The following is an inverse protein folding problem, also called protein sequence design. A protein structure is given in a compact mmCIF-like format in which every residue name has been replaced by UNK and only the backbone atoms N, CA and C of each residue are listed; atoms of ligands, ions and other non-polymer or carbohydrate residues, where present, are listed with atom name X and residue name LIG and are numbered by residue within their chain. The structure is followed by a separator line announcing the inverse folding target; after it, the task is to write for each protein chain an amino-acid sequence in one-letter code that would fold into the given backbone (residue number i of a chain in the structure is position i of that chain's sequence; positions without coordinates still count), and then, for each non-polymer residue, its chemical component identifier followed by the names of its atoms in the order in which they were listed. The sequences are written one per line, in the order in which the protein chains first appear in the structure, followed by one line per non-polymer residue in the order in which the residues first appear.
data_IF_080249210038
#
_entry.id   IF_080249210038
#
_cell.length_a   1.000
_cell.length_b   1.000
_cell.length_c   1.000
_cell.angle_alpha   90.00
_cell.angle_beta   90.00
_cell.angle_gamma   90.00
#
_symmetry.space_group_name_H-M   'P 1'
#
loop_
_entity.id
_entity.type
_entity.pdbx_description
1 polymer ?
#
# COMPACT_ATOMS: atom_id res chain seq x y z
N UNK A 1 -8.38 -7.50 10.79
CA UNK A 1 -7.51 -6.17 10.70
C UNK A 1 -6.14 -5.67 10.65
N UNK A 2 -5.73 -5.26 9.73
CA UNK A 2 -4.05 -5.34 9.70
C UNK A 2 -3.63 -4.27 10.29
N UNK A 3 -2.86 -4.14 11.41
CA UNK A 3 -1.65 -3.27 12.15
C UNK A 3 -1.09 -2.24 11.27
N UNK A 4 -0.80 -1.25 11.95
CA UNK A 4 -0.93 -0.09 11.06
C UNK A 4 0.63 0.60 12.06
N UNK A 5 2.04 0.61 11.61
CA UNK A 5 2.86 1.00 12.09
C UNK A 5 3.10 2.20 11.61
N UNK A 6 2.96 3.31 13.08
CA UNK A 6 3.36 4.94 12.37
C UNK A 6 2.84 5.59 11.48
N UNK A 7 1.29 5.67 11.93
CA UNK A 7 -0.04 6.23 11.54
C UNK A 7 1.08 8.10 10.87
N UNK A 8 1.33 8.36 11.82
CA UNK A 8 1.29 10.03 11.56
C UNK A 8 2.22 10.65 11.03
N UNK A 9 3.53 9.54 10.50
CA UNK A 9 4.42 9.21 9.55
C UNK A 9 4.04 10.45 8.00
N UNK A 10 4.49 11.37 8.29
CA UNK A 10 4.36 12.48 7.06
C UNK A 10 5.08 11.59 5.38
N UNK A 11 4.64 10.88 4.64
CA UNK A 11 5.02 9.81 3.50
C UNK A 11 4.93 11.01 2.37
N UNK A 12 4.32 11.95 1.84
CA UNK A 12 4.10 12.87 0.99
C UNK A 12 4.32 14.34 1.48
N UNK A 13 5.95 14.60 1.93
CA UNK A 13 6.21 15.98 2.30
C UNK A 13 5.59 17.41 1.60
N UNK A 14 5.08 17.85 0.74
CA UNK A 14 4.51 18.75 -0.46
C UNK A 14 3.30 18.79 0.58
N UNK A 15 2.86 17.93 0.73
CA UNK A 15 1.21 18.01 1.20
C UNK A 15 0.93 17.95 2.31
N UNK A 16 2.04 17.26 3.34
CA UNK A 16 1.78 17.15 4.58
C UNK A 16 1.18 15.62 4.68
N UNK A 17 0.68 14.74 3.79
CA UNK A 17 0.01 13.42 4.10
C UNK A 17 0.48 12.33 4.44
N UNK A 18 -0.10 11.96 5.45
CA UNK A 18 0.24 11.19 6.73
C UNK A 18 0.10 9.18 5.88
N UNK A 19 0.99 8.62 6.79
CA UNK A 19 0.80 7.01 6.27
C UNK A 19 -0.82 6.73 6.51
N UNK A 20 -1.19 7.22 7.94
CA UNK A 20 -2.49 7.28 8.24
C UNK A 20 -3.54 7.76 7.08
N UNK A 21 -3.45 8.63 6.72
CA UNK A 21 -4.01 9.57 5.51
C UNK A 21 -4.61 8.56 4.01
N UNK A 22 -3.40 7.85 4.10
CA UNK A 22 -2.57 7.32 2.60
C UNK A 22 -4.02 5.94 2.92
N UNK A 23 -3.64 5.28 4.15
CA UNK A 23 -5.03 4.04 4.02
C UNK A 23 -6.28 4.59 4.21
N UNK A 24 -6.55 5.72 5.02
CA UNK A 24 -8.13 6.48 4.83
C UNK A 24 -8.62 6.41 3.67
N UNK A 25 -7.36 6.72 2.61
CA UNK A 25 -7.92 7.10 1.14
C UNK A 25 -8.34 5.57 0.44
N UNK A 26 -7.41 4.96 0.69
CA UNK A 26 -7.34 3.41 0.44
C UNK A 26 -8.98 3.13 0.66
N UNK A 27 -9.31 2.92 2.18
CA UNK A 27 -10.55 2.05 2.60
C UNK A 27 -11.48 3.39 2.28
N UNK A 28 -11.61 4.35 1.97
CA UNK A 28 -13.05 5.20 0.99
C UNK A 28 -13.19 5.03 -0.36
N UNK A 29 -11.69 4.25 -1.06
CA UNK A 29 -12.37 4.44 -2.44
C UNK A 29 -11.95 2.52 -2.65
N UNK A 30 -11.75 1.59 -1.47
CA UNK A 30 -11.77 0.18 -1.65
C UNK A 30 -12.67 -0.45 -2.79
N UNK A 31 -13.90 -0.50 -2.42
CA UNK A 31 -14.77 -1.13 -2.95
C UNK A 31 -14.85 -0.80 -4.25
N UNK A 32 -14.83 0.49 -4.86
CA UNK A 32 -15.27 0.95 -6.28
C UNK A 32 -13.28 0.39 -6.70
N UNK A 33 -12.60 0.49 -6.32
CA UNK A 33 -10.96 0.14 -6.68
C UNK A 33 -11.06 -1.48 -6.80
N UNK A 34 -11.30 -1.72 -6.18
CA UNK A 34 -11.40 -3.36 -6.18
C UNK A 34 -12.40 -3.83 -7.95
N UNK A 35 -13.39 -3.50 -8.07
CA UNK A 35 -14.24 -3.70 -9.24
C UNK A 35 -13.10 -4.11 -10.66
N UNK A 36 -12.11 -3.09 -10.25
CA UNK A 36 -10.84 -2.96 -11.83
C UNK A 36 -9.79 -3.81 -11.32
N UNK A 37 -9.61 -4.11 -9.95
CA UNK A 37 -8.19 -4.67 -9.61
C UNK A 37 -8.75 -6.57 -9.06
N UNK A 38 -9.54 -6.68 -9.30
CA UNK A 38 -9.87 -7.95 -8.65
C UNK A 38 -9.38 -9.25 -9.27
N UNK A 39 -8.62 -10.39 -9.10
CA UNK A 39 -8.29 -11.40 -9.62
C UNK A 39 -7.03 -10.77 -10.57
N UNK A 40 -6.38 -9.55 -10.63
CA UNK A 40 -5.56 -8.93 -11.82
C UNK A 40 -4.20 -9.21 -10.43
N UNK A 41 -2.68 -9.71 -11.15
CA UNK A 41 -1.55 -9.85 -10.59
C UNK A 41 -0.98 -7.96 -10.22
N UNK A 42 -0.49 -7.71 -8.86
CA UNK A 42 -0.22 -6.54 -8.94
C UNK A 42 1.13 -6.39 -8.10
N UNK A 43 2.04 -4.90 -9.14
CA UNK A 43 3.35 -5.28 -8.49
C UNK A 43 3.16 -3.87 -7.67
N UNK A 44 3.87 -3.63 -6.82
CA UNK A 44 4.16 -2.74 -5.60
C UNK A 44 4.62 -1.45 -5.87
N UNK A 45 4.51 -0.17 -5.78
CA UNK A 45 5.87 0.24 -5.59
C UNK A 45 6.08 1.05 -4.80
N UNK A 46 7.08 1.09 -3.59
CA UNK A 46 6.62 1.14 -2.17
C UNK A 46 8.05 1.67 -2.25
N UNK A 47 7.71 3.23 -1.09
CA UNK A 47 8.17 3.91 -0.51
C UNK A 47 8.34 4.11 0.93
N UNK A 48 8.95 3.42 2.01
CA UNK A 48 9.31 2.93 3.22
C UNK A 48 9.60 4.16 3.73
N UNK A 49 10.21 5.07 3.45
CA UNK A 49 11.15 6.41 3.89
C UNK A 49 10.38 7.55 3.31
N UNK A 50 8.61 7.16 2.37
CA UNK A 50 8.11 8.64 2.28
C UNK A 50 8.80 9.03 1.06
N UNK A 51 8.11 9.61 -0.26
CA UNK A 51 8.26 9.26 -2.07
C UNK A 51 9.62 10.60 -2.18
N UNK A 52 10.30 11.43 -1.14
CA UNK A 52 11.28 12.17 -1.27
C UNK A 52 12.41 10.94 -1.01
N UNK A 53 12.54 9.77 -0.64
CA UNK A 53 13.57 8.68 -0.87
C UNK A 53 13.20 8.08 -1.84
N UNK A 54 14.28 7.31 -2.10
CA UNK A 54 14.31 6.17 -3.26
C UNK A 54 13.27 4.50 -2.94
N UNK A 55 12.56 4.49 -3.47
CA UNK A 55 11.54 3.39 -3.22
C UNK A 55 12.34 2.27 -4.40
N UNK A 56 11.11 1.09 -4.63
CA UNK A 56 11.07 -0.02 -5.04
C UNK A 56 10.40 -0.68 -5.84
N UNK A 57 10.58 -1.42 -7.03
CA UNK A 57 9.28 -2.19 -7.33
C UNK A 57 9.71 -3.41 -6.73
N UNK A 58 8.61 -4.04 -6.26
CA UNK A 58 7.90 -5.68 -5.78
C UNK A 58 7.21 -6.14 -6.55
N UNK A 59 7.22 -7.36 -7.35
CA UNK A 59 6.71 -7.81 -8.91
C UNK A 59 6.25 -9.15 -7.47
N UNK A 60 7.56 -10.11 -6.98
CA UNK A 60 6.74 -11.21 -6.13
C UNK A 60 5.77 -10.61 -4.77
N UNK A 61 4.99 -11.53 -4.16
CA UNK A 61 4.54 -11.45 -2.68
C UNK A 61 5.42 -11.79 -1.98
N UNK A 62 5.46 -10.78 -1.08
CA UNK A 62 6.95 -11.30 0.41
C UNK A 62 6.13 -12.14 1.34
N UNK A 63 7.16 -13.11 1.70
CA UNK A 63 7.10 -14.59 2.48
C UNK A 63 5.98 -14.04 4.02
N UNK A 64 6.10 -12.97 4.29
CA UNK A 64 5.30 -11.90 5.42
C UNK A 64 4.27 -11.30 5.28
N UNK A 65 3.94 -11.66 4.19
CA UNK A 65 2.35 -11.47 3.41
C UNK A 65 1.31 -12.04 4.23
N UNK A 66 0.33 -11.63 5.04
CA UNK A 66 -0.62 -12.54 5.54
C UNK A 66 -1.39 -13.37 4.54
N UNK A 67 -1.46 -14.73 4.84
CA UNK A 67 -1.78 -15.73 4.18
C UNK A 67 -2.95 -15.71 3.18
N UNK A 68 -3.93 -14.76 3.65
CA UNK A 68 -5.34 -14.61 3.02
C UNK A 68 -5.14 -14.02 1.92
N UNK A 69 -3.55 -13.20 1.72
CA UNK A 69 -3.40 -11.95 0.31
C UNK A 69 -3.19 -13.59 -0.76
N UNK A 70 -4.01 -13.43 -1.97
CA UNK A 70 -3.52 -15.09 -3.02
C UNK A 70 -2.52 -14.20 -3.66
N UNK A 71 -1.88 -15.47 -4.66
CA UNK A 71 -0.57 -15.04 -4.65
C UNK A 71 -0.76 -16.07 -6.28
N UNK A 72 -0.08 -15.63 -7.50
CA UNK A 72 -0.05 -16.37 -8.65
C UNK A 72 1.10 -16.21 -9.32
N UNK A 73 1.47 -17.49 -10.32
CA UNK A 73 2.11 -17.76 -10.22
C UNK A 73 2.30 -17.62 -12.16
#
# INVERSE_FOLDING_TARGET
MVEVSSADRVVYPDSGTTKGQVIAHYSAVGERMLRHLADRPLTLQRFPRGVSAKGFMQKNAADYFPDYIGRHE
#
